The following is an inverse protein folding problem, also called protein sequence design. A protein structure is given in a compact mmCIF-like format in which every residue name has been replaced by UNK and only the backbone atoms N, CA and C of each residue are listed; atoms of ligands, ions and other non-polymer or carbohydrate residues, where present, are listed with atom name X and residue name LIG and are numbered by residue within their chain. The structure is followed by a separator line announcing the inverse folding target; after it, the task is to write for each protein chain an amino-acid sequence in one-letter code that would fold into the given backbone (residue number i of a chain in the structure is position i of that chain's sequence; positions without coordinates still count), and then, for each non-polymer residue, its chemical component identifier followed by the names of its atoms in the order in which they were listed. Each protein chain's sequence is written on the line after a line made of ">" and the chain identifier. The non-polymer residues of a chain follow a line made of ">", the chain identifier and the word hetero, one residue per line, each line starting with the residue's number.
data_IF_315526153359
#
_entry.id   IF_315526153359
#
_cell.length_a   1.000
_cell.length_b   1.000
_cell.length_c   1.000
_cell.angle_alpha   90.00
_cell.angle_beta   90.00
_cell.angle_gamma   90.00
#
_symmetry.space_group_name_H-M   'P 1'
#
loop_
_entity.id
_entity.type
_entity.pdbx_description
1 polymer ?
#
# COMPACT_ATOMS: atom_id res chain seq x y z
N UNK A 1 -24.22 38.35 33.82
CA UNK A 1 -23.63 38.88 33.08
C UNK A 1 -22.20 37.85 32.71
N UNK A 2 -21.08 38.18 33.86
CA UNK A 2 -20.32 37.08 33.55
C UNK A 2 -20.17 35.75 32.84
N UNK A 3 -21.15 35.09 32.73
CA UNK A 3 -21.46 33.63 32.21
C UNK A 3 -21.46 33.87 30.59
N UNK A 4 -22.80 34.66 30.06
CA UNK A 4 -22.53 35.10 28.91
C UNK A 4 -21.18 35.27 28.34
N UNK A 5 -19.91 36.03 28.69
CA UNK A 5 -19.08 36.01 28.03
C UNK A 5 -18.11 35.04 28.50
N UNK A 6 -17.80 33.77 29.06
CA UNK A 6 -17.47 32.61 28.99
C UNK A 6 -17.66 31.80 27.63
N UNK A 7 -19.55 31.77 27.73
CA UNK A 7 -19.93 31.31 26.35
C UNK A 7 -19.77 31.45 25.06
N UNK A 8 -19.89 32.88 25.09
CA UNK A 8 -19.38 33.63 23.53
C UNK A 8 -17.65 33.40 23.79
N UNK A 9 -16.77 33.34 24.45
CA UNK A 9 -15.55 32.85 23.99
C UNK A 9 -14.94 31.24 23.90
N UNK A 10 -16.19 30.46 24.38
CA UNK A 10 -16.05 29.51 24.04
C UNK A 10 -16.31 28.57 22.74
N UNK A 11 -17.36 29.30 22.01
CA UNK A 11 -18.31 29.31 21.38
C UNK A 11 -17.04 30.03 19.60
N UNK A 12 -16.24 30.90 19.70
CA UNK A 12 -15.32 31.18 19.27
C UNK A 12 -14.38 30.38 18.25
N UNK A 13 -13.81 29.69 20.17
CA UNK A 13 -12.90 28.83 19.91
C UNK A 13 -12.99 27.52 19.13
N UNK A 14 -14.21 27.49 19.77
CA UNK A 14 -14.75 25.97 19.01
C UNK A 14 -15.11 26.13 17.30
N UNK A 15 -15.66 26.98 16.49
CA UNK A 15 -14.77 27.52 15.97
C UNK A 15 -14.19 27.68 14.64
N UNK A 16 -12.70 28.73 15.47
CA UNK A 16 -11.61 28.57 15.22
C UNK A 16 -11.36 27.10 14.81
N UNK A 17 -11.13 25.96 15.62
CA UNK A 17 -10.63 24.43 15.56
C UNK A 17 -11.21 24.42 14.30
N UNK A 18 -12.71 24.35 13.51
CA UNK A 18 -13.02 23.83 12.29
C UNK A 18 -12.49 24.37 11.18
N UNK A 19 -12.02 25.36 11.48
CA UNK A 19 -10.80 25.98 9.98
C UNK A 19 -9.60 26.35 9.73
N UNK A 20 -9.22 24.85 10.42
CA UNK A 20 -7.69 24.57 10.32
C UNK A 20 -7.60 23.34 9.53
N UNK A 21 -8.80 22.73 8.81
CA UNK A 21 -8.28 21.70 7.73
C UNK A 21 -7.68 22.07 6.53
N UNK A 22 -6.48 22.52 6.49
CA UNK A 22 -5.32 22.00 5.44
C UNK A 22 -6.02 21.29 4.56
N UNK A 23 -6.79 21.47 3.40
CA UNK A 23 -7.16 21.03 1.92
C UNK A 23 -6.21 20.07 1.19
N UNK A 24 -5.94 18.99 1.99
CA UNK A 24 -4.75 18.08 1.45
C UNK A 24 -5.45 17.89 -0.22
N UNK A 25 -5.28 18.82 -1.10
CA UNK A 25 -5.36 18.20 -2.65
C UNK A 25 -4.55 17.08 -2.96
N UNK A 26 -5.02 15.84 -2.06
CA UNK A 26 -4.46 14.66 -2.69
C UNK A 26 -5.43 13.94 -3.33
N UNK A 27 -5.05 13.33 -4.60
CA UNK A 27 -6.13 12.50 -5.37
C UNK A 27 -6.17 11.40 -4.66
N UNK A 28 -7.46 10.96 -4.73
CA UNK A 28 -7.41 9.94 -3.67
C UNK A 28 -8.13 8.44 -4.92
N UNK A 29 -7.72 7.55 -5.21
CA UNK A 29 -7.54 6.46 -6.12
C UNK A 29 -7.92 5.19 -5.04
N UNK A 30 -9.12 4.77 -4.53
CA UNK A 30 -9.61 3.91 -3.78
C UNK A 30 -9.34 2.54 -4.95
N UNK A 31 -8.91 1.54 -4.24
CA UNK A 31 -8.87 0.24 -5.43
C UNK A 31 -10.15 -0.51 -5.39
N UNK A 32 -11.33 0.02 -4.79
CA UNK A 32 -12.29 -0.62 -4.82
C UNK A 32 -13.55 0.17 -6.21
N UNK A 33 -13.02 1.31 -6.17
CA UNK A 33 -13.49 1.84 -7.35
C UNK A 33 -13.20 1.03 -8.81
N UNK A 34 -11.77 0.95 -8.77
CA UNK A 34 -10.99 0.05 -9.47
C UNK A 34 -11.42 -1.34 -10.15
N UNK A 35 -12.54 -1.59 -8.64
CA UNK A 35 -12.82 -3.10 -9.41
C UNK A 35 -12.20 -4.43 -7.93
N UNK A 36 -11.70 -3.52 -7.20
CA UNK A 36 -11.09 -4.84 -6.09
C UNK A 36 -12.23 -5.08 -5.51
N UNK A 37 -12.22 -6.46 -4.96
CA UNK A 37 -13.11 -7.15 -3.92
C UNK A 37 -12.51 -7.35 -2.54
N UNK A 38 -12.91 -6.66 -1.72
CA UNK A 38 -12.83 -7.47 -0.01
C UNK A 38 -12.81 -8.25 0.15
N UNK A 39 -12.82 -9.79 -0.70
CA UNK A 39 -13.14 -10.75 -0.24
C UNK A 39 -12.21 -11.58 0.09
N UNK A 40 -11.05 -11.53 0.13
CA UNK A 40 -9.62 -12.28 0.15
C UNK A 40 -9.12 -13.30 -1.09
N UNK A 41 -10.34 -13.27 -2.13
CA UNK A 41 -10.12 -14.65 -2.78
C UNK A 41 -9.87 -14.03 -4.47
N UNK A 42 -11.08 -12.93 -4.69
CA UNK A 42 -11.43 -12.69 -6.14
C UNK A 42 -9.84 -12.19 -6.32
N UNK A 43 -9.26 -12.14 -7.55
CA UNK A 43 -7.85 -11.83 -7.60
C UNK A 43 -7.96 -9.98 -8.00
N UNK A 44 -7.39 -9.45 -7.29
CA UNK A 44 -7.53 -8.18 -7.14
C UNK A 44 -6.36 -7.21 -7.93
N UNK A 45 -5.53 -8.33 -8.57
CA UNK A 45 -4.30 -7.57 -9.35
C UNK A 45 -4.35 -6.59 -10.37
N UNK A 46 -5.83 -6.75 -11.15
CA UNK A 46 -5.82 -5.36 -12.22
C UNK A 46 -6.55 -3.98 -11.41
N UNK A 47 -7.20 -4.73 -10.39
CA UNK A 47 -7.41 -3.21 -9.80
C UNK A 47 -6.76 -2.26 -9.23
N UNK A 48 -5.63 -2.91 -8.97
CA UNK A 48 -4.23 -2.06 -8.12
C UNK A 48 -3.77 -1.55 -9.24
N UNK A 49 -3.68 -2.06 -10.53
CA UNK A 49 -3.09 -1.53 -11.80
C UNK A 49 -3.82 -0.61 -12.20
N UNK A 50 -5.37 -0.51 -12.37
CA UNK A 50 -5.59 0.73 -12.65
C UNK A 50 -5.87 1.85 -11.68
N UNK A 51 -5.92 1.62 -10.72
CA UNK A 51 -5.70 2.33 -9.33
C UNK A 51 -3.63 3.05 -9.53
N UNK A 52 -3.14 2.32 -9.83
CA UNK A 52 -1.62 2.82 -9.72
C UNK A 52 -1.43 3.67 -11.32
N UNK A 53 -2.08 3.02 -12.09
CA UNK A 53 -2.50 3.65 -13.83
C UNK A 53 -2.31 5.38 -13.81
N UNK A 54 -4.40 5.32 -12.56
CA UNK A 54 -5.25 6.71 -12.53
C UNK A 54 -3.69 7.81 -11.60
N UNK A 55 -3.20 7.13 -10.82
CA UNK A 55 -2.47 8.17 -9.51
C UNK A 55 -1.09 8.26 -10.71
N UNK A 56 -0.89 7.42 -10.99
CA UNK A 56 0.71 7.77 -12.08
C UNK A 56 -0.33 9.29 -13.24
N UNK A 57 -0.97 9.14 -13.57
CA UNK A 57 -1.51 10.25 -14.48
C UNK A 57 -1.91 11.57 -13.56
N UNK A 58 -2.26 11.59 -12.64
CA UNK A 58 -2.15 13.13 -11.70
C UNK A 58 -1.16 13.69 -11.37
N UNK A 59 -1.64 14.78 -11.48
CA UNK A 59 -0.85 16.29 -11.86
C UNK A 59 -0.46 16.78 -10.32
N UNK A 60 -1.58 16.35 -9.56
CA UNK A 60 -1.12 16.97 -8.05
C UNK A 60 -0.63 15.26 -7.28
N UNK A 61 -0.15 15.47 -5.92
CA UNK A 61 0.21 14.21 -4.79
C UNK A 61 -1.01 13.15 -5.12
N UNK A 62 -1.07 12.17 -5.45
CA UNK A 62 -1.63 10.75 -5.48
C UNK A 62 -1.59 9.85 -4.12
N UNK A 63 -3.28 9.80 -3.75
CA UNK A 63 -2.95 7.85 -2.50
C UNK A 63 -3.43 7.32 -3.41
N UNK A 64 -3.10 6.04 -3.42
CA UNK A 64 -3.49 4.62 -3.92
C UNK A 64 -4.30 4.18 -2.44
N UNK A 65 -5.32 4.07 -1.82
CA UNK A 65 -6.06 3.58 -0.97
C UNK A 65 -6.46 2.28 -0.87
N UNK A 66 -6.14 1.65 -0.25
CA UNK A 66 -6.80 0.17 0.42
C UNK A 66 -7.53 0.03 1.58
N UNK A 67 -8.81 -0.16 1.54
CA UNK A 67 -9.41 0.41 2.56
C UNK A 67 -9.63 -1.24 3.31
N UNK A 68 -10.19 -1.44 4.45
CA UNK A 68 -10.20 -2.49 5.25
C UNK A 68 -10.93 -3.50 4.51
N UNK A 69 -10.22 -4.88 4.69
CA UNK A 69 -10.79 -5.89 4.04
C UNK A 69 -9.43 -6.95 3.42
N UNK A 70 -9.88 -7.66 2.88
CA UNK A 70 -8.73 -8.67 2.22
C UNK A 70 -8.51 -8.88 1.04
N UNK A 71 -7.46 -8.48 0.26
CA UNK A 71 -7.41 -8.13 -1.23
C UNK A 71 -6.26 -9.62 -1.85
N UNK A 72 -6.75 -10.58 -2.64
CA UNK A 72 -6.09 -11.31 -2.96
C UNK A 72 -5.03 -10.70 -4.30
N UNK A 73 -3.88 -10.18 -4.27
CA UNK A 73 -2.75 -10.15 -5.63
C UNK A 73 -1.98 -10.75 -6.13
N UNK A 74 -1.90 -11.27 -7.12
CA UNK A 74 -0.42 -11.88 -7.33
C UNK A 74 0.44 -11.24 -7.40
N UNK A 75 1.55 -11.87 -8.51
CA UNK A 75 2.82 -11.01 -8.93
C UNK A 75 2.57 -9.57 -9.07
N UNK A 76 2.70 -8.04 -8.90
CA UNK A 76 2.27 -7.03 -9.47
C UNK A 76 3.56 -6.15 -9.57
N UNK A 77 3.66 -5.84 -10.42
CA UNK A 77 4.85 -4.67 -11.00
C UNK A 77 4.12 -3.19 -11.06
N UNK A 78 4.61 -2.42 -9.90
CA UNK A 78 4.26 -0.63 -10.09
C UNK A 78 5.28 0.02 -10.52
N UNK A 79 5.37 0.04 -12.12
CA UNK A 79 6.35 0.48 -12.41
C UNK A 79 5.97 2.13 -12.84
N UNK A 80 7.28 3.29 -13.24
CA UNK A 80 7.26 4.70 -13.78
C UNK A 80 7.76 5.94 -12.65
N UNK A 81 8.27 6.65 -13.86
CA UNK A 81 8.64 7.98 -13.39
C UNK A 81 7.79 8.57 -13.01
N UNK A 82 7.41 8.96 -12.37
CA UNK A 82 6.16 10.18 -11.72
C UNK A 82 6.43 11.60 -11.21
N UNK A 83 6.14 12.82 -11.75
CA UNK A 83 6.08 14.26 -11.07
C UNK A 83 5.46 14.19 -10.03
N UNK A 84 4.74 13.74 -9.95
CA UNK A 84 4.12 13.98 -8.53
C UNK A 84 3.87 12.76 -7.17
N UNK A 85 4.33 12.91 -6.22
CA UNK A 85 4.49 12.25 -4.86
C UNK A 85 3.14 10.98 -4.87
N UNK A 86 3.48 10.09 -5.30
CA UNK A 86 2.21 8.36 -5.32
C UNK A 86 2.47 8.09 -3.63
N UNK A 87 1.34 8.73 -2.64
CA UNK A 87 1.25 7.52 -1.10
C UNK A 87 0.42 5.80 -1.86
N UNK A 88 1.00 5.32 -1.15
CA UNK A 88 0.59 3.68 -1.22
C UNK A 88 -0.11 3.34 0.33
N UNK A 89 -1.39 3.38 0.37
CA UNK A 89 -2.09 3.43 1.78
C UNK A 89 -2.48 2.05 1.76
N UNK A 90 -2.11 1.40 2.94
CA UNK A 90 -2.49 0.11 3.03
C UNK A 90 -3.15 -0.42 4.68
N UNK A 91 -4.76 0.49 4.34
CA UNK A 91 -5.41 0.09 5.28
C UNK A 91 -5.89 -1.72 6.23
N UNK A 92 -6.01 -2.11 4.55
CA UNK A 92 -6.75 -3.51 4.85
C UNK A 92 -5.68 -4.63 4.78
N UNK A 93 -5.66 -5.54 3.96
CA UNK A 93 -5.00 -6.52 4.35
C UNK A 93 -4.50 -6.76 2.58
N UNK A 94 -3.12 -6.99 2.25
CA UNK A 94 -2.72 -7.88 0.88
C UNK A 94 -2.14 -9.38 1.32
N UNK A 95 -3.17 -10.40 0.69
CA UNK A 95 -3.08 -11.48 0.78
C UNK A 95 -2.16 -12.36 -0.62
N UNK A 96 -1.73 -12.79 -0.43
CA UNK A 96 -0.92 -13.77 -2.23
C UNK A 96 -1.67 -14.90 -2.08
N UNK A 97 -1.61 -15.73 -2.65
CA UNK A 97 -2.24 -16.99 -3.65
C UNK A 97 -1.99 -17.99 -2.54
N UNK A 98 -2.72 -18.82 -2.26
CA UNK A 98 -2.61 -20.03 -1.31
C UNK A 98 -1.38 -21.06 -2.51
N UNK A 99 -1.34 -20.92 -3.28
CA UNK A 99 -0.18 -21.41 -3.83
C UNK A 99 1.38 -20.71 -3.63
N UNK A 100 2.12 -21.00 -2.86
CA UNK A 100 3.93 -19.84 -3.00
C UNK A 100 4.19 -20.01 -4.15
N UNK A 101 4.15 -20.83 -4.79
CA UNK A 101 4.87 -20.75 -6.22
C UNK A 101 4.29 -20.09 -6.84
N UNK A 102 3.16 -19.57 -7.07
CA UNK A 102 2.45 -18.67 -7.41
C UNK A 102 3.37 -17.42 -7.77
N UNK A 103 3.94 -17.01 -6.77
CA UNK A 103 4.61 -15.74 -6.51
C UNK A 103 6.04 -15.68 -6.16
N UNK A 104 6.74 -17.13 -6.13
CA UNK A 104 8.29 -17.32 -6.17
C UNK A 104 8.63 -17.56 -7.19
N UNK A 105 8.77 -18.57 -8.15
CA UNK A 105 9.02 -19.00 -9.70
C UNK A 105 9.23 -17.87 -10.64
N UNK A 106 8.38 -16.74 -10.92
CA UNK A 106 8.83 -15.88 -12.09
C UNK A 106 9.17 -15.08 -12.07
N UNK A 107 9.65 -14.02 -11.16
CA UNK A 107 10.23 -13.12 -10.52
C UNK A 107 11.31 -13.00 -9.08
N UNK A 108 10.51 -14.11 -8.31
CA UNK A 108 11.33 -13.67 -6.82
C UNK A 108 10.20 -12.15 -6.11
N UNK A 109 9.26 -11.75 -6.66
CA UNK A 109 9.00 -10.80 -6.17
C UNK A 109 7.67 -11.06 -5.90
N UNK A 110 6.77 -10.88 -5.15
CA UNK A 110 5.22 -10.54 -4.69
C UNK A 110 4.80 -9.05 -5.36
N UNK A 111 5.16 -8.54 -4.85
CA UNK A 111 5.26 -6.87 -5.39
C UNK A 111 6.47 -5.95 -5.09
N UNK A 112 6.60 -5.43 -6.14
CA UNK A 112 7.53 -4.66 -7.05
C UNK A 112 7.24 -3.12 -7.40
N UNK A 113 7.57 -2.57 -7.39
CA UNK A 113 7.69 -1.19 -7.29
C UNK A 113 8.97 -0.91 -8.28
N UNK A 114 9.00 -0.80 -9.19
CA UNK A 114 10.10 -0.60 -10.30
C UNK A 114 10.70 1.04 -10.97
N UNK A 115 11.59 1.68 -10.97
CA UNK A 115 11.72 2.69 -11.66
C UNK A 115 11.01 3.72 -11.28
N UNK A 116 10.50 3.86 -10.08
CA UNK A 116 9.74 5.34 -9.28
C UNK A 116 10.83 5.89 -8.80
N UNK A 117 10.13 7.09 -8.37
CA UNK A 117 11.00 8.32 -8.18
C UNK A 117 10.40 9.33 -7.06
N UNK A 118 9.36 8.94 -6.60
CA UNK A 118 8.25 9.35 -5.23
C UNK A 118 7.15 8.62 -4.57
N UNK A 119 7.63 7.47 -4.42
CA UNK A 119 6.75 6.54 -3.71
C UNK A 119 6.78 6.26 -2.41
N UNK A 120 6.02 6.29 -1.72
CA UNK A 120 5.51 6.18 -0.53
C UNK A 120 4.72 5.28 0.37
N UNK A 121 4.89 4.11 0.82
CA UNK A 121 3.95 2.84 1.18
C UNK A 121 4.08 2.72 2.48
N UNK A 122 2.51 2.76 3.03
CA UNK A 122 2.21 3.20 4.37
C UNK A 122 0.79 1.65 4.53
N UNK A 123 1.44 1.30 5.47
CA UNK A 123 0.34 -0.16 5.78
C UNK A 123 0.72 -1.43 7.12
N UNK A 124 -0.41 -1.85 7.07
CA UNK A 124 0.23 -2.76 8.21
C UNK A 124 0.24 -4.02 7.79
N UNK A 125 -0.57 -4.72 7.22
CA UNK A 125 -0.59 -6.06 6.54
C UNK A 125 -0.35 -6.36 5.18
N UNK A 126 0.51 -7.29 5.11
CA UNK A 126 1.24 -8.05 4.20
C UNK A 126 1.15 -9.23 4.40
N UNK A 127 0.19 -10.71 3.71
CA UNK A 127 0.02 -12.05 4.43
C UNK A 127 0.74 -12.79 3.14
N UNK A 128 1.65 -12.81 3.24
CA UNK A 128 2.44 -13.90 1.85
C UNK A 128 2.61 -15.41 1.54
N UNK A 129 1.77 -15.78 2.67
CA UNK A 129 1.12 -17.02 2.87
C UNK A 129 2.37 -18.29 2.85
N UNK A 130 3.32 -17.36 3.86
CA UNK A 130 4.64 -18.36 3.70
C UNK A 130 4.72 -19.69 4.48
N UNK A 131 3.94 -20.39 4.55
CA UNK A 131 3.70 -21.55 6.12
C UNK A 131 3.97 -22.54 4.76
N UNK A 132 3.44 -22.71 3.90
CA UNK A 132 3.44 -23.71 2.62
C UNK A 132 4.98 -23.94 2.12
N UNK A 133 5.62 -22.76 1.89
CA UNK A 133 6.70 -22.41 1.69
C UNK A 133 8.17 -22.85 2.83
N UNK A 134 7.63 -22.43 3.48
CA UNK A 134 8.44 -23.04 5.18
C UNK A 134 8.66 -24.62 4.98
N UNK A 135 7.76 -24.93 4.82
CA UNK A 135 7.40 -26.73 5.17
C UNK A 135 7.64 -27.55 4.15
N UNK A 136 8.00 -26.92 2.50
CA UNK A 136 8.80 -27.31 1.89
C UNK A 136 10.42 -27.24 2.22
N UNK A 137 10.81 -25.95 2.37
CA UNK A 137 11.99 -25.71 3.31
C UNK A 137 12.68 -27.31 3.60
N UNK A 138 11.64 -27.06 4.67
CA UNK A 138 12.34 -28.42 5.86
C UNK A 138 12.14 -29.35 5.33
N UNK A 139 11.31 -29.92 4.13
CA UNK A 139 11.01 -31.32 3.65
C UNK A 139 12.23 -31.58 2.78
N UNK A 140 13.42 -30.62 2.47
CA UNK A 140 14.42 -31.12 1.79
C UNK A 140 14.31 -31.33 0.25
N UNK A 141 12.95 -30.62 0.05
CA UNK A 141 12.64 -30.60 -1.83
C UNK A 141 13.38 -29.21 -2.49
N UNK A 142 13.08 -29.80 -3.88
CA UNK A 142 13.38 -28.10 -4.23
C UNK A 142 12.47 -27.61 -4.88
N UNK A 143 12.17 -26.29 -4.18
CA UNK A 143 11.76 -25.23 -3.60
C UNK A 143 11.76 -23.90 -4.41
N UNK A 144 11.03 -23.12 -4.99
CA UNK A 144 11.12 -22.33 -5.62
C UNK A 144 12.27 -21.11 -4.85
N UNK A 145 11.96 -19.85 -5.47
CA UNK A 145 13.39 -18.95 -4.80
C UNK A 145 12.08 -18.14 -4.09
N UNK A 146 12.50 -17.73 -2.51
CA UNK A 146 11.28 -17.38 -1.67
C UNK A 146 10.98 -15.97 -2.17
N UNK A 147 9.16 -14.91 -2.38
CA UNK A 147 8.68 -14.17 -2.65
C UNK A 147 8.84 -12.78 -1.98
N UNK A 148 9.95 -12.11 -2.58
CA UNK A 148 9.82 -10.37 -1.77
C UNK A 148 9.27 -9.31 -2.00
N UNK A 149 9.15 -8.42 -1.42
CA UNK A 149 8.62 -7.16 -1.62
C UNK A 149 9.67 -6.06 -2.05
N UNK A 150 9.65 -5.49 -2.78
CA UNK A 150 11.01 -4.49 -3.16
C UNK A 150 10.72 -3.06 -3.77
N UNK A 151 11.71 -2.21 -3.74
CA UNK A 151 11.02 -0.68 -4.35
C UNK A 151 12.11 -0.33 -4.61
N UNK A 152 12.31 -0.34 -5.74
CA UNK A 152 13.48 0.17 -6.58
C UNK A 152 13.52 1.86 -7.02
N UNK A 153 14.33 2.61 -6.31
CA UNK A 153 14.29 3.92 -6.86
C UNK A 153 15.44 4.36 -7.89
N UNK A 154 15.50 5.65 -8.92
CA UNK A 154 16.20 5.69 -9.62
C UNK A 154 17.09 7.11 -9.30
N UNK A 155 16.68 7.35 -8.16
CA UNK A 155 18.10 8.77 -7.84
C UNK A 155 19.24 7.70 -7.82
N UNK A 156 20.37 8.58 -8.10
CA UNK A 156 21.79 8.63 -8.09
C UNK A 156 21.52 9.28 -6.51
N UNK A 157 22.23 8.26 -5.21
CA UNK A 157 22.56 8.49 -4.11
C UNK A 157 21.32 9.02 -3.13
N UNK A 158 21.77 8.31 -1.89
CA UNK A 158 20.60 8.16 -0.64
C UNK A 158 19.60 7.09 -0.72
N UNK A 159 19.67 6.07 -0.47
CA UNK A 159 19.14 4.94 -0.25
C UNK A 159 18.11 5.24 1.64
N UNK A 160 17.08 6.13 1.00
CA UNK A 160 16.38 6.18 2.39
C UNK A 160 15.53 5.07 2.13
N UNK A 161 15.74 4.04 3.18
CA UNK A 161 15.37 2.78 3.63
C UNK A 161 14.50 3.29 4.59
N UNK A 162 13.05 3.94 4.70
CA UNK A 162 11.80 4.00 5.60
C UNK A 162 11.38 2.14 5.67
N UNK A 163 12.09 1.51 6.13
CA UNK A 163 11.36 -0.07 6.59
C UNK A 163 10.37 0.45 7.91
N UNK A 164 9.41 0.80 7.61
CA UNK A 164 8.22 0.89 8.43
C UNK A 164 7.71 -0.44 8.75
N UNK A 165 7.64 -1.38 9.31
CA UNK A 165 6.85 -1.85 10.21
C UNK A 165 6.07 -2.86 9.86
N UNK A 166 6.56 -3.54 8.92
CA UNK A 166 5.45 -4.42 8.04
C UNK A 166 5.53 -5.87 9.55
N UNK A 167 4.46 -6.42 10.10
CA UNK A 167 4.46 -7.38 9.99
C UNK A 167 4.04 -8.46 9.19
N UNK A 168 5.40 -8.77 8.32
CA UNK A 168 5.39 -9.85 7.37
C UNK A 168 5.29 -10.90 8.74
N UNK A 169 4.08 -11.24 8.20
CA UNK A 169 3.89 -12.71 8.75
C UNK A 169 5.04 -13.66 8.67
N UNK A 170 5.62 -14.18 8.79
CA UNK A 170 6.61 -15.10 9.00
C UNK A 170 7.48 -15.33 7.47
N UNK A 171 8.75 -14.23 8.03
CA UNK A 171 9.53 -14.24 6.58
C UNK A 171 10.96 -13.13 7.97
N UNK A 172 11.40 -13.55 8.91
CA UNK A 172 12.93 -14.01 9.11
C UNK A 172 13.15 -15.15 9.76
#
# INVERSE_FOLDING_TARGET
>A
MANYLVLSSSIVFFLFITFFSCPSNAADYNVLNSGAKPDGKSDSTQAFHKAWGSACNSTQTATIYVPRGRFLLKNVVFRGLYKSRIEFRINGTLVAPSDYRAIGDSSGYWILFVQVNSVSVIGRTLDAKGGAFWACLTSGKNCPVGARVRKSLVTCNVLHYSLFGYKIGSLF
#
